data_IF_913354620496
#
_entry.id   IF_913354620496
#
_cell.length_a   1.000
_cell.length_b   1.000
_cell.length_c   1.000
_cell.angle_alpha   90.00
_cell.angle_beta   90.00
_cell.angle_gamma   90.00
#
_symmetry.space_group_name_H-M   'P 1'
#
loop_
_entity.id
_entity.type
_entity.pdbx_description
1 polymer ?
#
# COMPACT_ATOMS: atom_id res chain seq x y z
N UNK A 1 -12.52 -4.75 17.53
CA UNK A 1 -12.48 -4.15 15.89
C UNK A 1 -12.32 -5.11 15.28
N UNK A 2 -13.52 -4.78 13.46
CA UNK A 2 -13.56 -5.58 12.58
C UNK A 2 -12.54 -4.89 12.16
N UNK A 3 -11.71 -5.37 10.72
CA UNK A 3 -10.95 -4.60 10.17
C UNK A 3 -11.38 -4.34 8.93
N UNK A 4 -10.96 -3.37 8.74
CA UNK A 4 -11.92 -2.47 7.19
C UNK A 4 -10.47 -2.23 6.12
N UNK A 5 -9.39 -2.40 6.58
CA UNK A 5 -8.59 -2.53 5.12
C UNK A 5 -7.51 -3.92 5.32
N UNK A 6 -7.80 -5.03 4.76
CA UNK A 6 -6.58 -5.99 4.87
C UNK A 6 -5.26 -5.86 3.49
N UNK A 7 -4.64 -6.33 4.46
CA UNK A 7 -3.26 -6.25 3.71
C UNK A 7 -2.54 -8.07 3.88
N UNK A 8 -2.36 -8.30 2.23
CA UNK A 8 -2.55 -9.36 1.87
C UNK A 8 -0.26 -9.30 0.88
N UNK A 9 -0.17 -10.31 1.42
CA UNK A 9 1.17 -10.54 0.81
C UNK A 9 1.52 -12.13 0.28
N UNK A 10 2.44 -12.38 -0.74
CA UNK A 10 2.51 -14.07 -0.99
C UNK A 10 3.07 -14.67 -0.44
N UNK A 11 3.99 -14.02 0.78
CA UNK A 11 5.01 -14.45 1.11
C UNK A 11 5.28 -13.74 2.37
N UNK A 12 5.58 -14.44 3.59
CA UNK A 12 6.25 -13.34 4.62
C UNK A 12 7.60 -13.08 4.31
N UNK A 13 8.50 -13.48 3.34
CA UNK A 13 9.20 -12.59 3.01
C UNK A 13 9.13 -11.10 2.56
N UNK A 14 7.91 -10.94 2.50
CA UNK A 14 7.48 -9.63 1.80
C UNK A 14 7.03 -8.67 3.29
N UNK A 15 7.08 -9.15 4.49
CA UNK A 15 6.45 -8.66 5.68
C UNK A 15 7.84 -7.28 5.74
N UNK A 16 9.30 -7.36 5.70
CA UNK A 16 9.56 -6.08 6.25
C UNK A 16 9.58 -5.33 5.25
N UNK A 17 8.89 -4.60 3.84
CA UNK A 17 8.66 -3.75 3.22
C UNK A 17 6.95 -3.63 4.37
N UNK A 18 5.82 -4.60 3.96
CA UNK A 18 4.58 -4.43 3.91
C UNK A 18 4.23 -4.17 5.81
N UNK A 19 5.34 -4.21 6.71
CA UNK A 19 5.41 -3.61 7.87
C UNK A 19 5.28 -2.07 7.64
N UNK A 20 5.46 -1.47 6.45
CA UNK A 20 5.79 0.28 6.75
C UNK A 20 3.95 0.51 6.93
N UNK A 21 3.38 -0.19 5.60
CA UNK A 21 1.80 -0.07 5.79
C UNK A 21 1.41 -0.19 7.14
N UNK A 22 1.49 -1.15 7.67
CA UNK A 22 0.63 -1.94 8.87
C UNK A 22 1.12 -0.38 9.93
N UNK A 23 2.15 0.19 9.86
CA UNK A 23 2.59 0.62 11.12
C UNK A 23 1.91 2.17 10.52
N UNK A 24 1.79 2.77 9.18
CA UNK A 24 0.82 3.98 9.27
C UNK A 24 -0.46 3.39 9.20
N UNK A 25 -1.15 2.33 8.98
CA UNK A 25 -2.40 2.04 9.57
C UNK A 25 -2.54 2.10 11.06
N UNK A 26 -2.10 1.58 11.69
CA UNK A 26 -1.79 1.36 13.11
C UNK A 26 -2.00 2.96 13.90
N UNK A 27 -1.17 3.72 13.40
CA UNK A 27 -0.60 5.19 13.84
C UNK A 27 -2.12 6.24 13.18
N UNK A 28 -2.76 5.90 12.39
CA UNK A 28 -3.46 6.63 11.75
C UNK A 28 -5.06 5.79 12.41
N UNK A 29 -4.66 4.87 13.49
CA UNK A 29 -5.78 4.27 14.02
C UNK A 29 -7.14 3.43 12.94
N UNK A 30 -6.67 3.35 12.09
CA UNK A 30 -7.23 2.28 11.33
C UNK A 30 -7.39 0.82 11.11
N UNK A 31 -8.45 0.41 11.55
CA UNK A 31 -8.17 -1.45 11.56
C UNK A 31 -8.04 -2.17 10.34
N UNK A 32 -7.21 -2.56 10.99
CA UNK A 32 -6.54 -3.61 9.43
C UNK A 32 -6.01 -5.31 9.80
N UNK A 33 -6.26 -6.15 9.05
CA UNK A 33 -5.84 -7.49 9.11
C UNK A 33 -4.51 -7.83 7.89
N UNK A 34 -3.52 -8.73 8.69
CA UNK A 34 -2.40 -9.00 7.66
C UNK A 34 -2.83 -10.34 7.24
N UNK A 35 -2.67 -10.71 6.21
CA UNK A 35 -2.30 -12.53 5.56
C UNK A 35 -1.45 -12.68 4.47
N UNK A 36 -0.90 -13.84 4.95
CA UNK A 36 -0.02 -14.41 3.42
C UNK A 36 -0.86 -15.39 2.60
N UNK A 37 -1.01 -15.15 1.56
CA UNK A 37 -1.96 -15.52 0.26
C UNK A 37 -1.20 -15.75 -0.73
N UNK A 38 -0.89 -16.88 -1.64
CA UNK A 38 -0.37 -16.97 -2.61
C UNK A 38 -0.84 -17.06 -3.99
N UNK A 39 -1.46 -16.52 -5.33
CA UNK A 39 -1.86 -16.53 -6.59
C UNK A 39 -1.45 -18.37 -6.97
N UNK A 40 -0.07 -17.99 -6.76
CA UNK A 40 0.53 -19.34 -7.52
C UNK A 40 0.58 -20.91 -6.57
N UNK A 41 0.41 -20.91 -5.01
CA UNK A 41 0.43 -21.66 -3.87
C UNK A 41 -0.45 -22.03 -3.30
N UNK A 42 -1.52 -21.25 -3.35
CA UNK A 42 -3.04 -21.26 -3.08
C UNK A 42 -3.99 -20.22 -3.63
N UNK A 43 -4.00 -20.76 -4.73
CA UNK A 43 -5.04 -19.90 -5.60
C UNK A 43 -6.64 -19.90 -5.07
N UNK A 44 -6.68 -21.13 -4.47
CA UNK A 44 -8.17 -21.41 -3.86
C UNK A 44 -8.43 -20.64 -2.64
N UNK A 45 -7.69 -20.59 -1.66
CA UNK A 45 -7.91 -19.24 -0.78
C UNK A 45 -7.59 -17.83 -0.78
N UNK A 46 -7.07 -17.58 -2.11
CA UNK A 46 -7.22 -16.04 -2.79
C UNK A 46 -8.26 -15.96 -3.20
N UNK A 47 -9.20 -16.82 -3.93
CA UNK A 47 -10.44 -16.88 -4.57
C UNK A 47 -11.10 -16.63 -3.53
N UNK A 48 -11.23 -17.30 -2.68
CA UNK A 48 -12.52 -17.35 -1.18
C UNK A 48 -12.24 -16.20 -0.51
N UNK A 49 -10.88 -15.66 0.06
CA UNK A 49 -10.16 -14.58 0.55
C UNK A 49 -11.50 -13.44 -0.31
N UNK A 50 -11.19 -13.18 -1.80
CA UNK A 50 -11.47 -11.93 -2.38
C UNK A 50 -13.01 -11.98 -2.28
N UNK A 51 -13.55 -12.93 -2.61
CA UNK A 51 -15.14 -13.28 -2.75
C UNK A 51 -15.76 -13.18 -1.14
N UNK A 52 -15.39 -13.10 -0.23
CA UNK A 52 -15.88 -12.76 1.26
C UNK A 52 -15.81 -11.59 1.74
N UNK A 53 -14.24 -10.73 1.12
CA UNK A 53 -13.75 -9.86 1.86
C UNK A 53 -14.54 -8.58 2.24
N UNK A 54 -15.73 -8.13 1.36
CA UNK A 54 -16.43 -7.41 1.14
C UNK A 54 -17.27 -7.66 2.36
N UNK A 55 -18.20 -8.83 2.72
CA UNK A 55 -19.18 -9.45 2.91
C UNK A 55 -18.52 -9.23 4.95
N UNK A 56 -17.23 -9.89 5.16
CA UNK A 56 -16.71 -9.48 5.95
C UNK A 56 -16.09 -7.77 6.44
N UNK A 57 -16.70 -6.98 5.77
CA UNK A 57 -16.48 -5.02 6.09
C UNK A 57 -15.27 -4.68 5.54
N UNK A 58 -14.37 -5.45 4.92
CA UNK A 58 -13.66 -4.68 4.31
C UNK A 58 -13.74 -4.11 3.24
N UNK A 59 -12.83 -2.36 3.55
CA UNK A 59 -13.54 -2.10 2.31
C UNK A 59 -11.80 -1.16 1.11
N UNK A 60 -11.16 -2.01 1.46
CA UNK A 60 -9.51 -1.69 0.59
C UNK A 60 -9.06 -2.71 1.06
N UNK A 61 -8.37 -3.48 0.05
CA UNK A 61 -7.25 -4.75 0.01
C UNK A 61 -6.42 -3.70 -0.76
N UNK A 62 -4.72 -3.98 0.21
CA UNK A 62 -3.44 -3.96 -0.35
C UNK A 62 -2.78 -5.12 -0.22
N UNK A 63 -2.27 -5.26 -1.55
CA UNK A 63 -2.05 -6.95 -1.93
C UNK A 63 -0.77 -6.34 -2.60
N UNK A 64 0.36 -7.18 -1.90
CA UNK A 64 1.96 -6.87 -2.14
C UNK A 64 2.36 -8.25 -3.18
N UNK A 65 3.04 -8.14 -3.93
CA UNK A 65 3.91 -9.71 -4.75
C UNK A 65 5.09 -9.22 -5.48
N UNK A 66 5.86 -9.64 -5.05
CA UNK A 66 7.20 -9.95 -6.44
C UNK A 66 7.22 -11.01 -7.71
N UNK A 67 7.98 -10.75 -8.44
CA UNK A 67 8.59 -11.08 -9.47
C UNK A 67 7.31 -11.77 -10.34
N UNK A 68 6.53 -12.16 -10.79
CA UNK A 68 5.46 -12.42 -11.92
C UNK A 68 4.43 -12.70 -10.77
N UNK A 69 3.78 -10.74 -10.17
CA UNK A 69 3.12 -10.32 -9.23
C UNK A 69 1.91 -10.85 -9.58
N UNK A 70 1.17 -11.77 -10.23
CA UNK A 70 -0.24 -11.83 -10.21
C UNK A 70 -1.44 -11.74 -9.07
N UNK A 71 -0.96 -11.74 -7.68
CA UNK A 71 -1.84 -11.99 -6.39
C UNK A 71 -2.65 -10.60 -6.58
N UNK A 72 -2.27 -9.36 -7.44
CA UNK A 72 -2.96 -7.92 -6.42
C UNK A 72 -4.28 -8.20 -8.37
N UNK A 73 -3.64 -8.51 -9.32
CA UNK A 73 -4.64 -8.84 -10.50
C UNK A 73 -5.72 -10.00 -9.89
N UNK A 74 -5.26 -11.05 -9.48
CA UNK A 74 -6.65 -12.63 -9.21
C UNK A 74 -7.08 -11.66 -7.98
N UNK A 75 -6.60 -10.98 -6.54
CA UNK A 75 -7.67 -10.10 -5.89
C UNK A 75 -8.62 -9.48 -6.53
N UNK A 76 -8.00 -8.49 -7.39
CA UNK A 76 -9.47 -7.84 -8.08
C UNK A 76 -10.23 -8.01 -9.19
N UNK A 77 -9.91 -9.50 -9.88
CA UNK A 77 -10.86 -10.05 -10.59
C UNK A 77 -12.00 -10.86 -9.68
N UNK A 78 -11.68 -11.10 -8.32
CA UNK A 78 -12.74 -11.55 -7.22
C UNK A 78 -13.01 -10.83 -6.12
N UNK A 79 -13.00 -9.75 -6.72
CA UNK A 79 -13.90 -8.38 -5.77
C UNK A 79 -14.06 -7.43 -6.10
N UNK A 80 -15.23 -6.24 -5.85
CA UNK A 80 -15.43 -5.18 -6.11
C UNK A 80 -14.42 -4.40 -5.52
N UNK A 81 -13.84 -4.58 -4.19
CA UNK A 81 -12.85 -3.66 -3.67
C UNK A 81 -12.15 -2.94 -3.70
N UNK A 82 -12.20 -1.87 -3.59
CA UNK A 82 -10.63 -0.98 -4.73
C UNK A 82 -9.46 -1.88 -4.16
N UNK A 83 -8.35 -2.87 -4.94
CA UNK A 83 -7.24 -3.08 -4.74
C UNK A 83 -5.87 -2.11 -5.05
N UNK A 84 -5.22 -1.86 -4.28
CA UNK A 84 -3.55 -1.22 -4.14
C UNK A 84 -2.55 -2.09 -4.17
N UNK A 85 -1.54 -2.09 -5.21
CA UNK A 85 -1.07 -3.05 -5.66
C UNK A 85 0.74 -2.30 -5.30
N UNK A 86 1.18 -3.88 -4.11
CA UNK A 86 2.77 -3.55 -4.42
C UNK A 86 3.58 -3.82 -4.59
N UNK A 87 4.09 -3.61 -5.95
CA UNK A 87 5.43 -4.44 -6.54
C UNK A 87 6.37 -4.54 -5.38
N UNK A 88 7.08 -6.02 -5.33
CA UNK A 88 8.09 -6.58 -4.12
C UNK A 88 9.37 -6.03 -5.25
N UNK A 89 10.33 -5.81 -4.50
CA UNK A 89 11.79 -5.57 -5.54
C UNK A 89 11.89 -7.33 -5.09
N UNK A 90 12.30 -8.07 -6.19
CA UNK A 90 13.64 -9.24 -6.20
C UNK A 90 14.64 -8.70 -6.40
N UNK A 91 15.36 -9.60 -6.46
CA UNK A 91 16.75 -10.00 -6.01
C UNK A 91 17.58 -9.80 -8.01
N UNK A 92 16.42 -10.52 -9.14
CA UNK A 92 16.72 -10.51 -10.40
C UNK A 92 16.57 -9.37 -10.74
N UNK A 93 15.20 -8.62 -11.05
CA UNK A 93 14.93 -7.74 -12.10
C UNK A 93 14.48 -6.61 -11.61
N UNK A 94 14.90 -6.69 -10.01
CA UNK A 94 14.81 -5.25 -8.84
C UNK A 94 13.15 -4.81 -8.96
N UNK A 95 12.35 -5.68 -9.03
CA UNK A 95 10.91 -5.64 -8.84
C UNK A 95 10.23 -4.84 -10.65
N UNK A 96 11.24 -4.83 -11.27
CA UNK A 96 10.72 -4.47 -12.63
C UNK A 96 9.46 -5.33 -13.21
N UNK A 97 9.70 -6.85 -13.05
CA UNK A 97 9.27 -7.71 -13.40
C UNK A 97 7.70 -7.72 -12.51
N UNK A 98 7.74 -7.24 -11.01
CA UNK A 98 6.76 -7.11 -10.33
C UNK A 98 5.53 -6.09 -10.74
N UNK A 99 6.39 -4.86 -11.30
CA UNK A 99 5.57 -3.71 -11.41
C UNK A 99 4.86 -3.77 -12.83
N UNK A 100 5.51 -4.66 -13.40
CA UNK A 100 4.74 -4.75 -14.80
C UNK A 100 3.47 -5.89 -14.89
N UNK A 101 3.99 -6.57 -14.30
CA UNK A 101 2.81 -7.81 -13.41
C UNK A 101 1.41 -6.83 -13.03
N UNK A 102 1.79 -6.61 -12.20
CA UNK A 102 0.98 -5.41 -11.47
C UNK A 102 0.26 -4.34 -11.96
N UNK A 103 0.76 -3.57 -13.37
CA UNK A 103 0.59 -2.26 -14.03
C UNK A 103 -0.72 -2.39 -14.82
N UNK A 104 -0.03 -3.66 -15.60
CA UNK A 104 -0.65 -3.60 -17.19
C UNK A 104 -2.04 -4.92 -17.05
N UNK A 105 -2.97 -4.01 -16.46
CA UNK A 105 -4.40 -4.82 -16.11
C UNK A 105 -5.11 -4.60 -17.29
N UNK A 106 -5.92 -5.94 -17.68
CA UNK A 106 -7.25 -5.42 -18.76
C UNK A 106 -7.98 -4.36 -18.15
N UNK A 107 -8.86 -3.97 -19.56
CA UNK A 107 -9.80 -3.13 -19.09
C UNK A 107 -10.98 -3.68 -17.97
N UNK A 108 -11.49 -3.18 -17.28
CA UNK A 108 -12.47 -3.58 -16.04
C UNK A 108 -12.07 -4.20 -15.05
N UNK A 109 -10.68 -4.36 -14.86
CA UNK A 109 -9.88 -5.40 -13.79
C UNK A 109 -9.00 -4.47 -13.08
N UNK A 110 -9.05 -2.81 -12.66
CA UNK A 110 -7.97 -1.96 -11.98
C UNK A 110 -7.73 -2.65 -10.80
N UNK A 111 -6.07 -2.12 -10.94
CA UNK A 111 -5.19 -2.74 -9.56
C UNK A 111 -4.90 -1.16 -9.24
N UNK A 112 -4.65 -0.23 -8.37
CA UNK A 112 -4.26 1.14 -8.01
C UNK A 112 -2.79 0.87 -7.77
N UNK A 113 -1.42 0.73 -8.22
CA UNK A 113 -0.16 0.51 -8.51
C UNK A 113 0.59 1.47 -7.70
N UNK A 114 0.97 1.48 -6.75
CA UNK A 114 2.23 2.40 -6.33
C UNK A 114 3.43 1.60 -6.51
N UNK A 115 4.39 2.87 -6.37
CA UNK A 115 5.95 2.32 -6.71
C UNK A 115 6.70 1.00 -5.94
N UNK A 116 7.52 0.58 -6.22
CA UNK A 116 8.25 -0.63 -5.82
C UNK A 116 8.50 -0.48 -4.52
N UNK A 117 8.41 -1.12 -3.94
CA UNK A 117 8.30 -1.66 -2.14
C UNK A 117 7.61 -0.29 -1.43
N UNK A 118 6.31 0.43 -2.06
CA UNK A 118 5.51 1.74 -1.82
C UNK A 118 4.68 1.47 -0.77
N UNK A 119 5.06 0.32 0.26
CA UNK A 119 3.72 -0.17 1.05
C UNK A 119 3.60 0.89 1.81
N UNK A 120 4.01 2.17 2.47
CA UNK A 120 3.79 2.93 2.87
C UNK A 120 3.13 4.11 2.37
N UNK A 121 2.64 4.27 0.90
CA UNK A 121 1.94 4.91 -0.16
C UNK A 121 0.86 4.04 -0.57
N UNK A 122 1.40 2.97 -0.47
CA UNK A 122 -0.42 1.89 -0.31
C UNK A 122 -1.36 2.23 0.53
N UNK A 123 -0.66 2.46 1.68
CA UNK A 123 -1.60 2.78 3.65
C UNK A 123 -1.96 4.14 3.83
N UNK A 124 -1.39 4.76 2.74
CA UNK A 124 -1.86 6.37 2.99
C UNK A 124 -2.79 6.68 1.47
N UNK A 125 -3.15 5.70 0.59
CA UNK A 125 -3.80 5.81 -0.51
C UNK A 125 -5.23 4.87 -0.04
N UNK A 126 -4.78 3.90 1.16
CA UNK A 126 -6.08 3.43 1.36
C UNK A 126 -6.87 4.48 2.64
N UNK A 127 -6.36 5.08 2.96
CA UNK A 127 -6.78 6.15 4.18
C UNK A 127 -7.56 6.86 3.14
N UNK A 128 -7.22 7.17 2.09
CA UNK A 128 -7.37 8.15 1.18
C UNK A 128 -9.07 8.20 1.05
N UNK A 129 -8.40 6.93 0.74
CA UNK A 129 -10.31 6.68 -0.03
C UNK A 129 -11.61 6.04 1.01
N UNK A 130 -10.68 5.63 2.28
CA UNK A 130 -11.54 6.15 3.35
C UNK A 130 -12.05 7.05 3.75
N UNK A 131 -11.60 7.76 3.60
CA UNK A 131 -11.53 9.51 4.21
C UNK A 131 -12.48 9.80 2.96
N UNK A 132 -13.32 9.58 2.01
CA UNK A 132 -14.28 9.69 1.24
C UNK A 132 -15.63 9.97 1.94
N UNK A 133 -15.59 8.89 2.94
CA UNK A 133 -16.56 9.02 3.82
C UNK A 133 -16.74 8.81 5.39
N UNK A 134 -15.63 8.87 5.93
CA UNK A 134 -15.38 9.24 7.47
C UNK A 134 -14.10 10.56 7.34
N UNK A 135 -14.74 11.52 7.99
CA UNK A 135 -14.41 13.00 8.44
C UNK A 135 -13.29 12.68 8.96
N UNK A 136 -13.13 11.83 10.05
CA UNK A 136 -12.21 11.90 11.19
C UNK A 136 -10.91 11.16 10.44
N UNK A 137 -11.13 10.51 9.34
CA UNK A 137 -9.87 9.94 8.44
C UNK A 137 -9.29 10.71 7.50
N UNK A 138 -10.26 11.41 6.94
CA UNK A 138 -10.10 13.38 6.42
C UNK A 138 -9.42 14.13 7.18
N UNK A 139 -9.40 14.58 8.27
CA UNK A 139 -8.54 15.41 9.16
C UNK A 139 -7.71 14.77 9.30
N UNK A 140 -7.27 13.48 9.68
CA UNK A 140 -6.08 12.70 10.00
C UNK A 140 -4.79 12.84 8.77
N UNK A 141 -5.68 12.36 7.61
CA UNK A 141 -5.13 12.33 5.80
C UNK A 141 -4.59 13.69 5.67
N UNK A 142 -5.06 15.14 6.05
CA UNK A 142 -4.80 16.15 5.88
C UNK A 142 -3.27 16.57 7.02
N UNK A 143 -3.65 16.47 7.69
CA UNK A 143 -2.77 16.36 8.85
C UNK A 143 -1.37 15.80 8.66
N UNK A 144 -1.19 14.67 7.84
CA UNK A 144 -0.31 13.93 7.80
C UNK A 144 0.69 14.91 6.80
N UNK A 145 0.11 14.97 5.58
CA UNK A 145 0.40 15.73 4.60
C UNK A 145 0.96 17.25 4.96
N UNK A 146 0.44 17.78 6.16
CA UNK A 146 0.98 18.90 6.50
C UNK A 146 2.27 18.82 7.92
N UNK A 147 2.43 17.98 8.18
CA UNK A 147 3.29 17.02 8.95
C UNK A 147 4.94 16.49 7.96
N UNK A 148 4.47 16.39 6.49
CA UNK A 148 5.74 16.03 5.66
C UNK A 148 6.11 17.09 5.29
N UNK A 149 5.23 18.63 5.04
CA UNK A 149 5.79 19.79 4.49
C UNK A 149 6.77 20.28 5.69
N UNK A 150 5.82 20.19 7.38
CA UNK A 150 6.78 20.87 7.98
C UNK A 150 7.76 20.17 8.04
N UNK A 151 8.39 19.08 7.90
CA UNK A 151 9.76 18.35 7.60
C UNK A 151 10.72 19.06 6.97
N UNK A 152 10.28 20.08 5.68
CA UNK A 152 11.23 19.69 4.72
C UNK A 152 11.42 21.38 5.27
N UNK A 153 10.09 22.30 5.57
CA UNK A 153 10.42 23.42 5.73
C UNK A 153 11.95 23.67 7.24
N UNK A 154 11.48 22.79 7.82
CA UNK A 154 12.72 21.96 9.22
C UNK A 154 13.82 21.74 8.28
N UNK A 155 14.02 21.21 7.83
CA UNK A 155 15.14 20.91 6.92
C UNK A 155 15.77 22.07 6.23
N UNK A 156 14.85 22.74 5.44
CA UNK A 156 15.97 23.77 4.98
C UNK A 156 16.54 25.40 5.78
N UNK A 157 15.99 25.15 7.29
CA UNK A 157 16.31 26.03 8.41
C UNK A 157 17.59 25.05 8.84
N UNK A 158 17.76 24.12 8.79
CA UNK A 158 19.15 23.51 9.63
C UNK A 158 20.35 23.53 8.14
N UNK A 159 19.91 23.56 7.16
CA UNK A 159 20.39 23.88 5.95
C UNK A 159 21.41 25.23 5.81
N UNK A 160 20.41 26.37 6.76
CA UNK A 160 21.13 27.65 6.94
C UNK A 160 22.39 27.66 8.13
N UNK A 161 22.49 26.61 8.69
CA UNK A 161 23.64 26.37 9.51
C UNK A 161 24.87 25.58 8.85
N UNK A 162 24.87 25.00 7.62
CA UNK A 162 25.95 24.75 6.58
C UNK A 162 26.81 25.53 6.63
N UNK A 163 27.95 25.68 6.62
CA UNK A 163 28.76 26.83 6.07
C UNK A 163 30.05 26.20 4.90
N UNK A 164 29.80 26.80 3.95
CA UNK A 164 30.60 26.78 2.45
C UNK A 164 31.36 27.97 2.38
N UNK A 165 32.03 28.24 1.78
CA UNK A 165 32.97 29.82 1.32
C UNK A 165 32.04 30.14 0.15
N UNK A 166 31.38 29.26 -0.87
CA UNK A 166 30.86 30.05 -1.72
C UNK A 166 29.31 29.70 -1.71
N UNK A 167 28.03 29.21 -0.45
CA UNK A 167 27.16 29.26 -0.21
C UNK A 167 26.61 30.87 0.10
N UNK A 168 25.56 30.45 -0.65
CA UNK A 168 24.84 32.44 -0.53
C UNK A 168 23.10 32.22 -0.25
N UNK A 169 23.20 31.53 0.95
CA UNK A 169 21.71 30.96 1.54
C UNK A 169 22.15 30.45 2.63
#
# INVERSE_FOLDING_TARGET
MKPIVSIIMGSTSDLPVMEKAAKLLDEMQVPFEMNALSAHRTPAEVEKFSQEAAGRGLKVIIAAAGMAAALPGVIAANTTLPVIGVPIKGSVLDGMDALYSIIQMPPGIPVATVAINGAMNAAILAVEILALSDENLAAKAVAYKESLKNKIVKANEELKGVKYTYKTN
#
